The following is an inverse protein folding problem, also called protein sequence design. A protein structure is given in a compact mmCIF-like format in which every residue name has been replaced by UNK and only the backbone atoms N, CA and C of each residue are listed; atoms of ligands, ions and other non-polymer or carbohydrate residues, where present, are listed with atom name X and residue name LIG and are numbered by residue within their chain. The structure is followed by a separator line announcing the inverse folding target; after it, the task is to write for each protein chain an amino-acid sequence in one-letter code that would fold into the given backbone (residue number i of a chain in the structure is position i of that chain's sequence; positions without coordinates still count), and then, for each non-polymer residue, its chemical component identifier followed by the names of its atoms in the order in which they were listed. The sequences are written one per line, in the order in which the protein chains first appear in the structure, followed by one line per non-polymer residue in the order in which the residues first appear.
data_IF_803031133602
#
_entry.id   IF_803031133602
#
_cell.length_a   1.000
_cell.length_b   1.000
_cell.length_c   1.000
_cell.angle_alpha   90.00
_cell.angle_beta   90.00
_cell.angle_gamma   90.00
#
_symmetry.space_group_name_H-M   'P 1'
#
loop_
_entity.id
_entity.type
_entity.pdbx_description
1 polymer ?
#
# COMPACT_ATOMS: atom_id res chain seq x y z
N UNK A 1 -4.49 -11.26 -3.54
CA UNK A 1 -3.93 -10.13 -2.80
C UNK A 1 -2.63 -10.30 -3.44
N UNK A 2 -2.39 -8.43 -3.74
CA UNK A 2 -0.86 -8.61 -4.59
C UNK A 2 -0.09 -8.20 -3.40
N UNK A 3 -0.08 -7.61 -2.09
CA UNK A 3 0.84 -7.04 -1.31
C UNK A 3 0.24 -8.19 0.34
N UNK A 4 1.15 -8.50 1.09
CA UNK A 4 0.74 -8.50 2.44
C UNK A 4 1.78 -7.44 3.29
N UNK A 5 1.61 -7.87 4.77
CA UNK A 5 2.09 -7.02 6.08
C UNK A 5 3.71 -6.80 5.64
N UNK A 6 4.40 -7.49 4.89
CA UNK A 6 5.62 -7.24 4.94
C UNK A 6 6.28 -6.26 3.73
N UNK A 7 5.55 -5.42 2.94
CA UNK A 7 5.61 -4.24 2.45
C UNK A 7 5.34 -3.15 3.41
N UNK A 8 5.20 -3.29 4.37
CA UNK A 8 5.21 -1.98 5.58
C UNK A 8 6.08 -1.90 6.43
N UNK A 9 7.41 -1.46 5.88
CA UNK A 9 8.74 -1.22 6.11
C UNK A 9 9.24 0.08 5.75
N UNK A 10 10.16 0.65 6.74
CA UNK A 10 10.88 1.99 6.16
C UNK A 10 10.00 3.10 6.76
N UNK A 11 9.79 3.77 6.14
CA UNK A 11 9.57 4.96 6.19
C UNK A 11 7.58 4.82 6.49
N UNK A 12 6.84 3.93 5.88
CA UNK A 12 5.54 3.17 6.44
C UNK A 12 5.33 2.25 7.44
N UNK A 13 6.62 1.90 7.97
CA UNK A 13 6.56 0.76 9.21
C UNK A 13 5.45 1.04 10.53
N UNK A 14 4.38 -0.30 10.40
CA UNK A 14 3.69 0.06 11.25
C UNK A 14 4.41 -1.11 12.61
N UNK A 15 4.32 -0.39 13.73
CA UNK A 15 4.37 -1.15 14.80
C UNK A 15 3.82 -2.23 15.15
N UNK A 16 4.29 -3.34 15.68
CA UNK A 16 3.85 -4.03 16.68
C UNK A 16 2.95 -5.46 15.70
N UNK A 17 3.19 -5.38 14.02
CA UNK A 17 3.18 -6.17 13.40
C UNK A 17 4.36 -7.03 13.62
N UNK A 18 4.21 -8.44 13.91
CA UNK A 18 5.14 -9.53 14.07
C UNK A 18 4.85 -10.67 12.97
N UNK A 19 5.83 -11.08 12.64
CA UNK A 19 6.04 -12.10 11.46
C UNK A 19 5.86 -13.38 12.50
N UNK A 20 4.99 -14.41 12.09
CA UNK A 20 4.22 -15.58 12.41
C UNK A 20 5.39 -16.39 12.73
N UNK A 21 6.35 -16.06 12.94
CA UNK A 21 7.16 -17.00 13.38
C UNK A 21 7.58 -17.12 14.66
N UNK A 22 7.76 -15.65 14.82
CA UNK A 22 8.40 -15.25 16.29
C UNK A 22 7.50 -15.14 17.67
N UNK A 23 6.55 -15.31 18.12
CA UNK A 23 5.72 -15.54 18.79
C UNK A 23 4.09 -16.14 19.46
N UNK A 24 3.85 -17.35 19.88
CA UNK A 24 2.39 -17.57 19.84
C UNK A 24 1.62 -16.81 20.92
N UNK A 25 1.75 -15.67 21.02
CA UNK A 25 0.99 -14.61 21.55
C UNK A 25 -0.83 -14.43 20.82
N UNK A 26 -1.91 -14.77 21.59
CA UNK A 26 -2.92 -14.21 20.73
C UNK A 26 -3.32 -13.18 20.29
N UNK A 27 -2.42 -12.57 20.96
CA UNK A 27 -2.60 -10.79 20.63
C UNK A 27 -1.93 -10.59 19.34
N UNK A 28 -0.84 -11.13 18.48
CA UNK A 28 0.01 -11.36 17.48
C UNK A 28 -0.82 -11.63 16.57
N UNK A 29 -2.04 -13.04 16.73
CA UNK A 29 -2.70 -13.48 15.81
C UNK A 29 -3.62 -12.74 15.58
N UNK A 30 -4.49 -11.91 16.63
CA UNK A 30 -5.90 -11.20 16.93
C UNK A 30 -5.38 -9.49 15.74
N UNK A 31 -4.11 -9.37 16.07
CA UNK A 31 -3.34 -8.18 15.11
C UNK A 31 -3.28 -8.05 13.56
N UNK A 32 -2.81 -9.20 13.20
CA UNK A 32 -2.53 -9.70 12.17
C UNK A 32 -3.57 -10.31 11.26
N UNK A 33 -4.62 -10.54 11.88
CA UNK A 33 -5.83 -11.07 11.03
C UNK A 33 -6.55 -10.07 11.08
N UNK A 34 -6.74 -8.93 11.73
CA UNK A 34 -7.49 -7.69 11.55
C UNK A 34 -6.68 -6.67 10.58
N UNK A 35 -5.28 -6.93 10.59
CA UNK A 35 -4.38 -6.46 9.22
C UNK A 35 -4.50 -6.68 8.63
N UNK A 36 -4.82 -8.06 8.10
CA UNK A 36 -5.55 -8.78 6.54
C UNK A 36 -6.55 -8.27 6.19
N UNK A 37 -7.32 -8.32 7.11
CA UNK A 37 -8.63 -7.76 6.33
C UNK A 37 -8.43 -6.24 6.36
N UNK A 38 -7.58 -5.58 6.69
CA UNK A 38 -7.53 -4.31 6.28
C UNK A 38 -6.86 -4.32 5.37
N UNK A 39 -5.68 -4.93 4.82
CA UNK A 39 -4.81 -4.78 3.74
C UNK A 39 -6.14 -5.07 2.71
N UNK A 40 -6.49 -6.21 2.67
CA UNK A 40 -7.74 -6.55 1.81
C UNK A 40 -8.63 -6.16 1.13
N UNK A 41 -9.45 -4.80 2.62
CA UNK A 41 -10.03 -4.20 1.98
C UNK A 41 -9.71 -2.48 1.08
N UNK A 42 -8.56 -2.38 1.80
CA UNK A 42 -7.98 -1.20 1.40
C UNK A 42 -7.52 -1.26 0.30
N UNK A 43 -6.64 -2.70 -0.04
CA UNK A 43 -5.98 -3.13 -1.45
C UNK A 43 -7.16 -3.34 -2.80
N UNK A 44 -8.58 -3.78 -2.16
CA UNK A 44 -9.50 -3.45 -3.57
C UNK A 44 -9.86 -2.38 -3.74
N UNK A 45 -9.94 -1.41 -2.81
CA UNK A 45 -10.94 -0.17 -2.70
C UNK A 45 -9.46 0.92 -3.52
N UNK A 46 -8.22 0.94 -3.19
CA UNK A 46 -7.15 1.24 -4.29
C UNK A 46 -7.57 0.66 -5.23
N UNK A 47 -7.14 -0.91 -6.00
CA UNK A 47 -7.66 -0.72 -7.02
C UNK A 47 -8.49 -0.78 -8.43
N UNK A 48 -9.96 -0.68 -7.29
CA UNK A 48 -10.70 -0.11 -8.19
C UNK A 48 -10.87 1.18 -8.59
N UNK A 49 -10.03 2.24 -7.68
CA UNK A 49 -9.70 3.61 -8.19
C UNK A 49 -8.86 3.91 -8.70
N UNK A 50 -7.85 3.20 -8.92
CA UNK A 50 -6.40 3.21 -10.09
C UNK A 50 -7.13 2.52 -11.58
N UNK A 51 -7.83 1.20 -11.53
CA UNK A 51 -8.45 0.72 -12.36
C UNK A 51 -9.38 0.94 -13.25
N UNK A 52 -10.97 0.94 -12.27
CA UNK A 52 -12.09 1.26 -12.82
C UNK A 52 -12.39 -0.09 -12.29
N UNK A 53 -13.92 -0.31 -12.13
CA UNK A 53 -14.69 -1.53 -11.57
C UNK A 53 -14.58 -2.49 -12.92
N UNK A 54 -14.51 -2.39 -14.12
CA UNK A 54 -14.70 -3.21 -15.15
C UNK A 54 -13.03 -4.24 -15.35
N UNK A 55 -11.70 -2.87 -15.01
CA UNK A 55 -10.41 -3.34 -15.28
C UNK A 55 -10.40 -4.25 -14.12
N UNK A 56 -10.87 -4.03 -13.27
CA UNK A 56 -10.44 -4.21 -11.58
C UNK A 56 -10.95 -5.83 -11.59
N UNK A 57 -12.17 -6.05 -11.93
CA UNK A 57 -12.95 -7.13 -11.50
C UNK A 57 -12.08 -8.46 -12.42
N UNK A 58 -11.67 -8.21 -14.00
CA UNK A 58 -10.95 -8.90 -14.82
C UNK A 58 -9.38 -9.49 -14.29
N UNK A 59 -8.94 -8.30 -13.70
CA UNK A 59 -7.92 -8.43 -12.82
C UNK A 59 -7.70 -9.26 -11.75
N UNK A 60 -8.65 -9.22 -10.51
CA UNK A 60 -8.63 -9.78 -9.36
C UNK A 60 -9.15 -11.29 -10.15
N UNK A 61 -9.84 -11.77 -11.04
CA UNK A 61 -9.64 -12.71 -11.30
C UNK A 61 -8.77 -13.66 -11.85
N UNK A 62 -7.89 -12.83 -12.61
CA UNK A 62 -6.79 -13.21 -12.73
C UNK A 62 -6.10 -13.55 -11.59
N UNK A 63 -5.74 -12.79 -10.73
CA UNK A 63 -5.03 -12.96 -9.21
C UNK A 63 -5.63 -13.94 -8.65
N UNK A 64 -6.96 -14.80 -9.25
CA UNK A 64 -7.27 -15.67 -8.50
C UNK A 64 -7.11 -17.10 -9.19
N UNK A 65 -6.91 -16.89 -10.33
CA UNK A 65 -6.29 -17.75 -11.41
C UNK A 65 -5.26 -18.79 -10.46
N UNK A 66 -4.66 -19.78 -11.21
CA UNK A 66 -3.50 -20.61 -10.75
C UNK A 66 -2.53 -19.93 -11.21
N UNK A 67 -2.82 -18.63 -12.66
CA UNK A 67 -1.74 -18.40 -13.58
C UNK A 67 -1.31 -19.39 -14.39
N UNK A 68 -1.56 -20.44 -14.50
CA UNK A 68 -1.50 -21.21 -15.89
C UNK A 68 -0.78 -20.84 -16.95
N UNK A 69 -1.73 -20.11 -17.53
CA UNK A 69 -1.86 -19.37 -18.27
C UNK A 69 -1.19 -17.45 -18.39
N UNK A 70 -0.07 -17.74 -17.97
CA UNK A 70 0.11 -16.18 -17.71
C UNK A 70 -0.35 -14.85 -19.09
N UNK A 71 -1.06 -14.01 -18.36
CA UNK A 71 -1.27 -13.02 -19.27
C UNK A 71 -0.64 -11.58 -19.59
N UNK A 72 0.01 -11.67 -20.31
CA UNK A 72 1.43 -10.58 -20.40
C UNK A 72 0.94 -9.07 -19.61
N UNK A 73 -0.29 -8.79 -20.26
CA UNK A 73 -0.43 -7.35 -19.64
C UNK A 73 -0.39 -7.17 -17.84
N UNK A 74 -1.38 -8.22 -17.32
CA UNK A 74 -1.81 -8.63 -16.09
C UNK A 74 -0.37 -9.38 -15.00
N UNK A 75 0.55 -9.50 -15.78
CA UNK A 75 1.90 -9.92 -15.06
C UNK A 75 2.40 -8.46 -15.17
N UNK A 76 2.60 -7.62 -16.59
CA UNK A 76 3.06 -6.41 -16.42
C UNK A 76 2.55 -4.74 -15.04
N UNK A 77 1.14 -5.41 -15.66
CA UNK A 77 0.33 -4.81 -14.36
C UNK A 77 1.18 -4.60 -13.07
N UNK A 78 0.93 -6.05 -12.62
CA UNK A 78 1.12 -6.45 -11.52
C UNK A 78 2.98 -5.97 -11.07
N UNK A 79 3.82 -6.02 -12.50
CA UNK A 79 5.02 -5.54 -11.73
C UNK A 79 5.72 -3.91 -11.66
N UNK A 80 4.42 -3.18 -12.31
CA UNK A 80 4.04 -2.06 -12.12
C UNK A 80 3.68 -1.42 -10.63
N UNK A 81 2.21 -2.55 -10.16
CA UNK A 81 1.85 -2.45 -8.79
C UNK A 81 2.86 -2.62 -7.60
N UNK A 82 3.93 -3.81 -7.90
CA UNK A 82 4.92 -3.88 -6.92
C UNK A 82 6.46 -4.09 -7.47
N UNK A 83 7.05 -3.36 -6.82
CA UNK A 83 8.23 -2.56 -7.29
C UNK A 83 9.11 -3.41 -5.88
N UNK A 84 10.31 -3.92 -6.23
CA UNK A 84 11.10 -4.87 -5.70
C UNK A 84 12.49 -3.80 -5.82
N UNK A 85 12.90 -3.34 -4.86
CA UNK A 85 13.92 -2.34 -4.39
C UNK A 85 14.91 -3.28 -3.85
N UNK A 86 15.90 -3.37 -4.33
CA UNK A 86 17.34 -4.50 -3.48
C UNK A 86 16.48 -5.81 -3.51
N UNK A 87 16.70 -6.58 -2.36
CA UNK A 87 16.66 -8.31 -2.21
C UNK A 87 15.57 -8.12 -1.69
N UNK A 88 15.58 -7.28 -0.51
CA UNK A 88 14.60 -7.95 0.71
C UNK A 88 13.27 -6.56 0.96
N UNK A 89 13.21 -5.82 -0.09
CA UNK A 89 12.68 -4.64 0.02
C UNK A 89 11.60 -4.24 -1.06
N UNK A 90 10.35 -4.55 -1.16
CA UNK A 90 9.30 -4.42 -1.68
C UNK A 90 8.55 -3.16 -1.46
N UNK A 91 7.87 -2.17 -2.53
CA UNK A 91 7.51 -0.95 -2.45
C UNK A 91 6.38 -0.97 -3.61
N UNK A 92 5.25 -0.59 -2.89
CA UNK A 92 3.83 -0.17 -4.18
C UNK A 92 3.05 0.87 -3.34
N UNK A 93 2.23 1.64 -4.29
CA UNK A 93 1.06 2.77 -3.90
C UNK A 93 -0.02 1.66 -3.25
N UNK A 94 0.18 0.71 -3.15
CA UNK A 94 -1.20 0.14 -2.51
C UNK A 94 -0.84 0.30 -0.83
N UNK A 95 0.44 -0.13 -0.93
CA UNK A 95 1.03 -0.25 0.93
C UNK A 95 0.92 1.24 1.63
N UNK A 96 1.03 2.31 0.48
CA UNK A 96 1.20 3.47 0.43
C UNK A 96 -0.05 4.13 1.17
N UNK A 97 -1.81 3.87 0.38
CA UNK A 97 -2.56 4.16 0.55
C UNK A 97 -3.40 3.51 1.62
N UNK A 98 -2.78 2.29 1.62
CA UNK A 98 -3.18 1.60 3.28
C UNK A 98 -1.99 2.33 3.94
N UNK A 99 -1.11 2.98 4.32
CA UNK A 99 -0.94 3.36 5.34
C UNK A 99 -1.30 4.74 5.65
N UNK A 100 -1.72 5.62 4.56
CA UNK A 100 -2.48 6.43 4.50
C UNK A 100 -3.46 6.40 5.40
N UNK A 101 -4.38 5.27 5.18
CA UNK A 101 -5.73 5.27 6.15
C UNK A 101 -5.41 4.63 7.75
N UNK A 102 -4.51 4.04 7.93
CA UNK A 102 -4.26 3.63 8.73
C UNK A 102 -3.40 4.34 9.94
N UNK A 103 -2.58 5.68 9.24
CA UNK A 103 -2.32 6.55 9.96
C UNK A 103 -3.36 7.46 10.67
N UNK A 104 -4.25 7.86 8.91
CA UNK A 104 -5.32 8.91 9.24
C UNK A 104 -6.52 8.27 10.57
N UNK A 105 -6.61 7.06 10.90
CA UNK A 105 -7.47 6.19 11.78
C UNK A 105 -6.70 6.10 13.27
N UNK A 106 -5.76 6.35 13.03
CA UNK A 106 -4.76 6.09 14.61
C UNK A 106 -3.70 7.11 14.72
N UNK A 107 -4.06 8.37 14.86
CA UNK A 107 -3.01 9.42 14.54
C UNK A 107 -2.97 9.19 16.35
N UNK A 108 -3.52 9.31 17.16
CA UNK A 108 -3.29 8.99 18.51
C UNK A 108 -2.42 7.92 18.91
N UNK A 109 -2.24 6.86 17.85
CA UNK A 109 -1.30 5.85 18.84
C UNK A 109 0.48 5.75 18.89
N UNK A 110 0.75 5.57 19.31
CA UNK A 110 2.11 5.80 19.49
C UNK A 110 2.80 4.95 18.82
N UNK A 111 2.26 3.57 18.15
CA UNK A 111 2.69 2.78 16.87
C UNK A 111 2.59 3.48 15.59
N UNK A 112 2.27 4.50 15.37
CA UNK A 112 2.11 5.31 14.13
C UNK A 112 2.92 6.75 14.29
N UNK A 113 3.29 7.32 15.04
CA UNK A 113 4.25 8.43 16.10
C UNK A 113 6.02 7.97 15.84
N UNK A 114 6.12 6.37 15.65
CA UNK A 114 7.63 6.12 15.39
C UNK A 114 7.94 6.37 17.16
N UNK A 115 8.78 4.56 16.77
CA UNK A 115 9.56 4.44 18.08
C UNK A 115 10.73 5.46 18.10
N UNK A 116 11.01 5.98 19.79
CA UNK A 116 12.14 6.83 19.55
C UNK A 116 13.35 6.41 19.34
N UNK A 117 14.47 7.06 18.20
CA UNK A 117 15.80 6.52 18.02
C UNK A 117 16.07 6.57 19.33
N UNK A 118 17.12 5.86 19.66
CA UNK A 118 17.93 5.65 21.11
C UNK A 118 19.11 6.77 21.08
N UNK A 119 18.43 7.83 20.82
CA UNK A 119 19.34 8.97 21.21
C UNK A 119 19.05 10.23 21.50
N UNK A 120 19.19 11.03 22.47
CA UNK A 120 18.88 11.48 23.83
C UNK A 120 18.35 12.90 22.62
N UNK A 121 18.42 13.42 21.98
CA UNK A 121 17.49 14.31 21.11
C UNK A 121 16.85 14.00 19.46
N UNK A 122 16.49 12.78 19.99
CA UNK A 122 15.67 12.11 18.42
C UNK A 122 14.19 13.03 18.13
N UNK A 123 14.44 14.00 16.95
CA UNK A 123 13.20 14.84 16.27
C UNK A 123 12.06 13.63 16.45
N UNK A 124 10.99 13.70 16.78
CA UNK A 124 10.06 13.08 16.87
C UNK A 124 8.98 13.36 15.28
N UNK A 125 9.47 12.80 14.31
CA UNK A 125 8.62 12.51 12.79
C UNK A 125 7.15 12.84 13.21
N UNK A 126 6.72 13.74 12.99
CA UNK A 126 4.96 14.02 13.46
C UNK A 126 4.44 12.74 12.68
N UNK A 127 2.85 12.27 12.86
CA UNK A 127 2.55 11.45 12.28
C UNK A 127 1.41 11.89 11.10
N UNK A 128 1.35 13.01 11.33
CA UNK A 128 1.14 13.64 9.80
C UNK A 128 1.91 13.76 9.09
N UNK A 129 3.28 14.09 9.13
CA UNK A 129 4.38 14.47 7.89
C UNK A 129 4.32 12.86 7.09
N UNK A 130 4.27 11.48 8.41
CA UNK A 130 4.28 10.60 7.91
C UNK A 130 3.08 10.11 6.59
N UNK A 131 2.08 10.39 7.24
CA UNK A 131 0.78 10.01 5.92
C UNK A 131 0.99 11.22 4.91
N UNK A 132 0.99 12.34 4.70
CA UNK A 132 1.68 13.19 4.13
C UNK A 132 2.32 12.79 3.07
N UNK A 133 3.88 11.97 3.44
CA UNK A 133 4.64 11.88 2.74
C UNK A 133 4.49 10.64 1.90
N UNK A 134 3.69 9.34 2.93
CA UNK A 134 2.82 8.19 2.51
C UNK A 134 2.10 8.51 1.27
N UNK A 135 1.69 9.53 1.47
CA UNK A 135 0.32 9.67 0.10
C UNK A 135 1.58 9.91 -1.19
N UNK A 136 1.75 11.58 -1.04
CA UNK A 136 2.94 11.84 -2.00
C UNK A 136 3.96 10.67 -2.31
N UNK A 137 4.50 10.04 -1.89
CA UNK A 137 5.06 8.87 -2.79
C UNK A 137 3.93 7.85 -3.18
N UNK A 138 2.73 7.84 -2.73
CA UNK A 138 2.03 7.12 -3.93
C UNK A 138 1.54 7.63 -4.71
N UNK A 139 1.60 8.87 -4.51
CA UNK A 139 1.14 9.67 -6.02
C UNK A 139 2.10 9.92 -6.95
N UNK A 140 3.37 9.74 -6.92
CA UNK A 140 4.93 9.60 -7.55
C UNK A 140 5.09 8.42 -7.97
N UNK A 141 4.19 7.33 -7.43
CA UNK A 141 4.09 5.76 -8.55
C UNK A 141 2.79 5.45 -8.90
N UNK A 142 1.77 6.30 -8.79
CA UNK A 142 0.38 6.58 -9.38
C UNK A 142 0.89 7.09 -10.81
N UNK A 143 1.39 8.18 -11.19
CA UNK A 143 2.01 8.90 -11.92
C UNK A 143 2.72 7.77 -12.90
N UNK A 144 3.19 7.23 -12.69
CA UNK A 144 4.03 5.99 -13.56
C UNK A 144 3.06 4.94 -13.53
N UNK A 145 2.41 4.41 -13.28
CA UNK A 145 1.11 3.52 -13.36
C UNK A 145 -0.02 3.82 -14.49
N UNK A 146 -0.11 5.12 -13.79
CA UNK A 146 -1.25 5.99 -14.99
C UNK A 146 -0.63 6.33 -16.43
N UNK A 147 1.25 6.70 -16.48
CA UNK A 147 1.38 6.56 -17.76
C UNK A 147 1.48 5.54 -18.49
N UNK A 148 1.47 3.96 -17.33
CA UNK A 148 1.75 2.86 -18.79
C UNK A 148 0.12 2.23 -18.71
N UNK A 149 -0.39 2.78 -17.98
CA UNK A 149 -2.31 2.28 -18.00
C UNK A 149 -2.51 2.73 -19.39
N UNK A 150 -2.40 4.23 -19.75
CA UNK A 150 -2.80 5.18 -21.08
C UNK A 150 -2.19 4.77 -22.04
N UNK A 151 -0.85 3.87 -22.20
CA UNK A 151 -0.12 3.22 -23.51
C UNK A 151 -0.80 2.11 -23.86
N UNK A 152 -1.34 1.29 -22.90
CA UNK A 152 -1.96 -0.20 -23.12
C UNK A 152 -2.94 -0.04 -23.67
N UNK A 153 -3.55 0.98 -23.80
CA UNK A 153 -5.43 1.63 -23.90
C UNK A 153 -6.12 -0.07 -23.33
N UNK A 154 -6.17 -0.43 -22.66
CA UNK A 154 -7.40 -1.33 -21.78
C UNK A 154 -8.20 -0.98 -21.93
N UNK A 155 -9.79 -1.49 -22.31
CA UNK A 155 -11.14 -0.66 -22.65
C UNK A 155 -11.58 -0.58 -21.32
N UNK A 156 -12.70 0.17 -21.10
CA UNK A 156 -13.09 0.66 -19.70
C UNK A 156 -12.37 0.79 -18.41
N UNK A 157 -10.83 1.04 -18.44
CA UNK A 157 -10.22 1.63 -17.86
C UNK A 157 -10.47 3.28 -17.51
N UNK A 158 -10.99 3.25 -15.87
CA UNK A 158 -10.71 4.89 -15.34
C UNK A 158 -9.74 4.99 -14.23
N UNK A 159 -9.81 5.85 -14.32
CA UNK A 159 -8.54 6.50 -12.92
C UNK A 159 -9.35 7.31 -12.38
N UNK A 160 -9.24 7.61 -10.68
CA UNK A 160 -9.75 8.47 -10.12
C UNK A 160 -8.55 9.30 -9.89
N UNK A 161 -8.46 10.82 -10.71
CA UNK A 161 -7.66 11.97 -10.24
C UNK A 161 -6.85 12.27 -9.12
N UNK A 162 -7.96 12.14 -7.84
CA UNK A 162 -7.30 12.45 -6.52
C UNK A 162 -6.28 11.54 -6.04
N UNK A 163 -5.97 10.28 -7.05
CA UNK A 163 -4.76 9.26 -6.40
C UNK A 163 -3.49 10.09 -7.77
N UNK A 164 -3.49 11.36 -7.98
CA UNK A 164 -2.66 11.85 -9.01
C UNK A 164 -2.68 13.27 -8.08
N UNK A 165 -3.05 13.46 -7.05
CA UNK A 165 -2.99 14.70 -6.32
C UNK A 165 -2.51 14.66 -5.44
N UNK A 166 -0.68 15.49 -5.29
CA UNK A 166 -0.29 15.74 -3.94
C UNK A 166 -0.92 16.20 -2.50
N UNK A 167 -0.85 16.00 -1.49
CA UNK A 167 -1.36 16.41 -0.21
C UNK A 167 -0.24 17.53 0.72
N UNK A 168 -0.69 17.87 1.14
CA UNK A 168 -0.33 18.85 1.87
C UNK A 168 -0.65 18.53 3.56
N UNK A 169 0.18 19.13 5.15
CA UNK A 169 -0.18 18.83 6.07
C UNK A 169 -1.96 19.19 6.56
N UNK A 170 -2.74 19.87 5.75
CA UNK A 170 -4.10 20.41 5.81
C UNK A 170 -4.97 19.72 5.26
N UNK A 171 -4.11 18.17 4.42
CA UNK A 171 -4.94 17.33 3.43
C UNK A 171 -6.01 18.04 2.13
N UNK A 172 -5.26 19.67 1.95
CA UNK A 172 -5.31 20.08 0.68
C UNK A 172 -4.42 20.33 -0.36
#
# INVERSE_FOLDING_TARGET
MLIDYTFFQGNILISGIVPPATSPALTAYAINGDMDNYIAFYEREYLIKALGENVYEQFSEYLKSDRSEPVEIWEELSNVLVVNIGDDCKVSPIANYIYFFYARSHQGEVSVNGVKKDSDVGDLISPIDKMVNAWNDMVKMNKRLYGWLKKQNIEGWEFEKPLLEPINVFNL
#
